data_IF_518996253983
#
_entry.id   IF_518996253983
#
_cell.length_a   1.000
_cell.length_b   1.000
_cell.length_c   1.000
_cell.angle_alpha   90.00
_cell.angle_beta   90.00
_cell.angle_gamma   90.00
#
_symmetry.space_group_name_H-M   'P 1'
#
loop_
_entity.id
_entity.type
_entity.pdbx_description
1 polymer ?
#
# COMPACT_ATOMS: atom_id res chain seq x y z
N UNK A 1 -14.30 16.89 2.62
CA UNK A 1 -14.68 16.77 1.18
C UNK A 1 -14.09 15.59 0.52
N UNK A 2 -12.77 15.73 1.10
CA UNK A 2 -12.19 14.26 0.30
C UNK A 2 -12.73 12.96 0.62
N UNK A 3 -13.21 12.93 2.28
CA UNK A 3 -13.36 11.81 2.06
C UNK A 3 -15.06 11.45 1.78
N UNK A 4 -15.64 12.36 1.16
CA UNK A 4 -17.28 12.32 1.05
C UNK A 4 -16.50 12.18 -0.76
N UNK A 5 -15.97 12.51 -1.03
CA UNK A 5 -15.10 12.00 -2.95
C UNK A 5 -15.07 10.83 -3.07
N UNK A 6 -14.05 10.29 -2.10
CA UNK A 6 -13.72 8.96 -1.95
C UNK A 6 -14.81 8.04 -1.72
N UNK A 7 -15.94 8.18 -0.87
CA UNK A 7 -16.75 7.47 0.06
C UNK A 7 -17.74 7.57 -1.55
N UNK A 8 -17.99 8.43 -2.52
CA UNK A 8 -18.56 8.31 -4.32
C UNK A 8 -18.49 7.56 -4.78
N UNK A 9 -17.21 7.21 -4.94
CA UNK A 9 -16.35 6.40 -5.83
C UNK A 9 -15.67 5.13 -5.66
N UNK A 10 -15.71 4.63 -4.42
CA UNK A 10 -15.42 3.65 -3.45
C UNK A 10 -16.45 2.61 -3.65
N UNK A 11 -16.51 1.54 -4.78
CA UNK A 11 -17.58 0.29 -4.62
C UNK A 11 -17.45 -0.26 -3.49
N UNK A 12 -18.20 -0.85 -2.78
CA UNK A 12 -17.70 -2.13 -1.92
C UNK A 12 -18.80 -3.40 -2.01
N UNK A 13 -17.92 -3.89 -2.32
CA UNK A 13 -18.22 -5.93 -2.96
C UNK A 13 -17.81 -6.71 -1.72
N UNK A 14 -19.08 -7.60 -1.70
CA UNK A 14 -18.88 -8.53 -0.25
C UNK A 14 -18.67 -9.64 -0.52
N UNK A 15 -17.60 -10.61 -0.24
CA UNK A 15 -17.02 -11.90 -0.23
C UNK A 15 -17.88 -12.79 0.83
N UNK A 16 -18.64 -13.75 -0.39
CA UNK A 16 -19.00 -14.73 1.06
C UNK A 16 -18.59 -16.04 0.28
N UNK A 17 -18.14 -17.34 1.24
CA UNK A 17 -17.94 -18.40 1.24
C UNK A 17 -17.76 -18.63 2.36
N UNK A 18 -19.00 -19.89 1.86
CA UNK A 18 -19.79 -20.79 3.32
C UNK A 18 -20.47 -19.65 3.85
N UNK A 19 -19.88 -19.53 5.32
CA UNK A 19 -20.03 -18.76 6.62
C UNK A 19 -18.90 -17.51 6.79
N UNK A 20 -18.17 -17.35 5.94
CA UNK A 20 -16.92 -16.42 5.87
C UNK A 20 -17.77 -15.00 4.39
N UNK A 21 -17.55 -14.09 5.44
CA UNK A 21 -17.73 -12.94 5.00
C UNK A 21 -16.93 -11.65 5.36
N UNK A 22 -16.73 -10.92 4.21
CA UNK A 22 -16.09 -9.95 4.40
C UNK A 22 -16.61 -8.95 3.42
N UNK A 23 -16.71 -7.71 3.27
CA UNK A 23 -16.74 -6.04 2.71
C UNK A 23 -15.38 -5.55 2.09
N UNK A 24 -14.80 -5.83 0.73
CA UNK A 24 -13.44 -5.42 0.51
C UNK A 24 -14.22 -3.72 -0.31
N UNK A 25 -13.60 -3.30 -0.28
CA UNK A 25 -13.69 -1.71 -0.76
C UNK A 25 -12.98 -2.01 -2.27
N UNK A 26 -13.16 -0.90 -3.62
CA UNK A 26 -12.45 -0.89 -4.14
C UNK A 26 -10.86 -0.41 -4.30
N UNK A 27 -10.98 0.35 -3.13
CA UNK A 27 -10.00 1.08 -1.96
C UNK A 27 -9.93 0.99 -1.25
N UNK A 28 -8.71 0.21 -0.37
CA UNK A 28 -8.70 0.42 1.33
C UNK A 28 -8.56 2.08 2.15
N UNK A 29 -9.89 1.92 2.38
CA UNK A 29 -9.57 3.65 3.27
C UNK A 29 -8.67 3.69 4.04
N UNK A 30 -7.90 3.21 4.82
CA UNK A 30 -6.55 3.25 5.24
C UNK A 30 -5.35 3.60 4.61
N UNK A 31 -4.99 2.33 3.64
CA UNK A 31 -4.14 2.83 2.24
C UNK A 31 -4.42 4.09 1.72
N UNK A 32 -5.68 5.12 1.12
CA UNK A 32 -5.96 5.99 0.54
C UNK A 32 -5.52 7.22 1.74
N UNK A 33 -5.65 7.06 2.80
CA UNK A 33 -5.75 7.79 4.14
C UNK A 33 -3.46 8.34 3.95
N UNK A 34 -3.14 6.99 4.22
CA UNK A 34 -2.00 6.92 3.56
C UNK A 34 -1.03 7.59 3.03
N UNK A 35 -2.21 7.23 1.93
CA UNK A 35 -1.37 7.72 0.27
C UNK A 35 -1.41 9.22 0.25
N UNK A 36 -2.49 10.26 0.74
CA UNK A 36 -2.79 11.68 0.81
C UNK A 36 -1.86 12.16 1.73
N UNK A 37 -1.77 11.36 3.38
CA UNK A 37 -1.04 12.19 3.87
C UNK A 37 0.34 12.03 3.29
N UNK A 38 1.02 11.21 3.04
CA UNK A 38 2.17 10.76 2.29
C UNK A 38 2.34 11.87 1.18
N UNK A 39 1.39 12.16 0.73
CA UNK A 39 1.25 13.03 -0.77
C UNK A 39 1.67 14.47 -0.09
N UNK A 40 1.27 14.96 1.04
CA UNK A 40 1.44 16.35 1.80
C UNK A 40 2.45 16.63 2.51
N UNK A 41 2.75 15.20 3.19
CA UNK A 41 3.99 15.25 3.94
C UNK A 41 5.91 15.17 3.13
N UNK A 42 5.25 14.70 1.80
CA UNK A 42 6.47 14.70 1.38
C UNK A 42 6.78 15.24 0.15
N UNK A 43 5.17 16.02 -0.19
CA UNK A 43 5.91 17.78 -1.08
C UNK A 43 6.60 18.71 -0.86
N UNK A 44 7.54 19.10 -1.97
CA UNK A 44 8.03 20.07 -1.60
C UNK A 44 7.14 21.81 -1.96
N UNK A 45 6.72 22.16 -1.56
CA UNK A 45 5.88 23.31 -1.03
C UNK A 45 6.49 24.88 -1.79
N UNK A 46 8.13 24.31 -1.91
CA UNK A 46 8.74 25.64 -3.20
C UNK A 46 8.40 25.21 -4.40
N UNK A 47 7.99 24.12 -4.77
CA UNK A 47 7.74 23.96 -6.37
C UNK A 47 6.23 24.49 -6.79
N UNK A 48 6.36 25.07 -8.07
CA UNK A 48 4.24 24.79 -8.12
C UNK A 48 3.87 23.66 -8.48
N UNK A 49 2.71 23.90 -8.34
CA UNK A 49 1.92 22.43 -8.36
C UNK A 49 0.85 22.30 -6.91
N UNK A 50 0.18 20.83 -7.00
CA UNK A 50 -0.40 20.79 -6.00
C UNK A 50 -0.57 19.37 -6.10
N UNK A 51 -1.23 19.15 -4.59
CA UNK A 51 -0.93 17.38 -4.61
C UNK A 51 -2.93 17.09 -5.54
N UNK A 52 -2.53 15.91 -6.34
CA UNK A 52 -4.08 15.82 -7.34
C UNK A 52 -4.36 14.42 -6.89
N UNK A 53 -5.53 14.50 -6.78
CA UNK A 53 -5.68 12.90 -6.66
C UNK A 53 -6.92 12.30 -7.43
N UNK A 54 -6.90 11.69 -8.24
CA UNK A 54 -7.93 11.08 -9.50
C UNK A 54 -8.62 9.64 -9.27
N UNK A 55 -9.41 8.90 -9.19
CA UNK A 55 -10.77 8.34 -9.39
C UNK A 55 -11.06 7.79 -10.63
N UNK A 56 -11.08 6.96 -11.32
CA UNK A 56 -11.56 6.94 -12.89
C UNK A 56 -11.54 4.98 -12.71
N UNK A 57 -12.10 4.49 -13.86
CA UNK A 57 -12.50 3.42 -13.81
C UNK A 57 -11.42 2.39 -13.67
N UNK A 58 -10.19 2.75 -13.86
CA UNK A 58 -9.00 2.08 -14.10
C UNK A 58 -8.21 2.16 -12.68
N UNK A 59 -8.78 2.98 -11.91
CA UNK A 59 -7.53 2.96 -10.69
C UNK A 59 -8.07 4.63 -9.85
N UNK A 60 -7.18 4.19 -8.41
CA UNK A 60 -6.72 5.69 -8.11
C UNK A 60 -5.42 5.92 -8.25
N UNK A 61 -5.46 7.52 -8.63
CA UNK A 61 -4.04 7.92 -8.93
C UNK A 61 -3.82 8.95 -7.60
N UNK A 62 -2.69 9.27 -6.99
CA UNK A 62 -2.55 10.13 -6.16
C UNK A 62 -1.02 10.86 -6.57
N UNK A 63 -0.67 12.25 -7.18
CA UNK A 63 0.28 12.70 -6.97
C UNK A 63 0.79 13.96 -6.89
N UNK A 64 2.17 14.24 -6.41
CA UNK A 64 2.49 15.36 -5.83
C UNK A 64 3.57 15.73 -6.32
N UNK A 65 4.14 17.09 -6.67
CA UNK A 65 4.97 17.71 -6.86
C UNK A 65 6.50 17.89 -6.14
N UNK A 66 7.25 17.14 -6.90
CA UNK A 66 8.87 16.74 -6.54
C UNK A 66 9.20 15.33 -6.62
N UNK A 67 10.17 14.76 -6.88
CA UNK A 67 10.28 13.52 -6.95
C UNK A 67 10.10 12.72 -5.13
N UNK A 68 11.05 11.41 -4.91
CA UNK A 68 11.72 10.71 -3.71
C UNK A 68 12.26 11.63 -3.18
N UNK A 69 12.19 11.61 -1.43
CA UNK A 69 13.41 12.05 -1.09
C UNK A 69 14.38 11.46 -1.10
N UNK A 70 15.85 12.09 -0.89
CA UNK A 70 17.26 12.01 -0.94
C UNK A 70 16.68 10.02 -0.51
N UNK A 71 17.52 9.17 -0.92
CA UNK A 71 17.71 7.76 -0.57
C UNK A 71 16.73 6.96 -0.76
N UNK A 72 15.57 7.53 -1.29
CA UNK A 72 14.14 6.78 -1.52
C UNK A 72 13.83 6.35 -2.80
N UNK A 73 13.80 5.35 -3.26
CA UNK A 73 13.56 4.83 -4.41
C UNK A 73 12.32 4.09 -4.71
N UNK A 74 11.69 3.49 -5.82
CA UNK A 74 10.65 2.47 -6.12
C UNK A 74 11.40 1.18 -5.51
N UNK A 75 12.34 1.02 -5.31
CA UNK A 75 13.32 -0.44 -5.20
C UNK A 75 13.04 -0.44 -3.64
N UNK A 76 13.47 0.44 -2.98
CA UNK A 76 13.63 0.17 -1.64
C UNK A 76 12.19 1.11 -0.44
N UNK A 77 10.87 1.51 -1.41
CA UNK A 77 9.98 2.13 -0.78
C UNK A 77 9.53 1.82 0.65
N UNK A 78 9.19 0.19 0.50
CA UNK A 78 9.13 -0.49 2.10
C UNK A 78 10.40 -1.25 2.74
N UNK A 79 11.42 -0.67 2.41
CA UNK A 79 12.76 -0.75 3.51
C UNK A 79 13.51 0.49 3.92
N UNK A 80 13.16 1.54 3.28
CA UNK A 80 13.83 2.69 3.50
C UNK A 80 12.97 3.33 5.17
N UNK A 81 13.88 3.86 5.58
CA UNK A 81 14.15 4.41 6.69
C UNK A 81 13.02 5.57 6.37
N UNK A 82 11.83 6.07 7.40
CA UNK A 82 11.03 6.89 7.17
C UNK A 82 11.24 8.30 7.56
N UNK A 83 11.89 9.25 6.26
CA UNK A 83 12.26 10.01 6.04
C UNK A 83 11.35 11.35 5.41
N UNK A 84 11.08 12.34 6.18
CA UNK A 84 9.63 13.17 6.06
C UNK A 84 10.22 14.76 5.35
N UNK A 85 10.02 15.30 4.38
CA UNK A 85 10.40 16.81 3.68
C UNK A 85 9.65 17.39 4.52
N UNK A 86 8.81 17.00 5.31
CA UNK A 86 7.83 18.46 5.92
C UNK A 86 7.91 18.10 7.45
N UNK A 87 8.42 17.59 8.16
CA UNK A 87 8.70 17.15 9.66
C UNK A 87 7.60 17.88 10.50
N UNK A 88 7.61 19.08 10.58
CA UNK A 88 6.24 19.54 10.94
C UNK A 88 4.77 19.70 10.55
N UNK A 89 4.97 19.34 9.63
CA UNK A 89 3.09 18.97 9.20
C UNK A 89 3.06 17.36 9.36
N UNK A 90 4.29 16.40 9.15
CA UNK A 90 4.15 15.28 9.90
C UNK A 90 3.82 14.88 10.95
N UNK A 91 4.02 15.86 11.96
CA UNK A 91 4.10 15.72 13.52
C UNK A 91 2.33 16.23 13.54
N UNK A 92 2.20 17.09 13.02
CA UNK A 92 0.54 17.54 13.24
C UNK A 92 -0.16 16.70 12.24
N UNK A 93 0.14 15.90 11.27
CA UNK A 93 -0.93 14.99 10.95
C UNK A 93 -0.79 13.59 12.01
N UNK A 94 0.18 13.76 12.19
CA UNK A 94 0.65 12.45 13.48
C UNK A 94 -0.50 12.81 15.11
N UNK A 95 -0.63 13.86 15.08
CA UNK A 95 -1.04 14.29 16.41
C UNK A 95 -2.74 14.27 16.05
N UNK A 96 -3.19 14.82 15.35
CA UNK A 96 -4.44 14.96 14.63
C UNK A 96 -5.39 13.26 14.33
N UNK A 97 -4.34 12.33 14.23
CA UNK A 97 -4.58 10.72 14.10
C UNK A 97 -4.92 10.61 12.51
N UNK A 98 -4.56 11.53 11.70
CA UNK A 98 -4.41 11.42 10.38
C UNK A 98 -3.32 10.16 9.77
N UNK A 99 -2.04 10.41 10.53
CA UNK A 99 -0.68 9.84 9.60
C UNK A 99 -0.30 8.42 10.84
N UNK A 100 -0.03 7.60 10.91
CA UNK A 100 0.75 6.28 11.53
C UNK A 100 1.57 7.22 12.23
N UNK A 101 1.73 6.42 13.53
CA UNK A 101 2.85 6.56 14.62
C UNK A 101 4.13 6.33 14.03
N UNK A 102 3.80 4.70 14.01
CA UNK A 102 4.87 3.91 13.95
C UNK A 102 6.14 3.79 12.79
N UNK A 103 5.95 4.80 11.47
CA UNK A 103 6.53 4.99 10.42
C UNK A 103 6.14 3.81 9.52
N UNK A 104 5.13 2.95 9.27
CA UNK A 104 4.45 1.49 8.91
C UNK A 104 3.75 2.31 7.42
N UNK A 105 3.38 3.47 7.65
CA UNK A 105 2.30 3.78 6.13
C UNK A 105 2.75 3.57 5.16
N UNK A 106 4.26 3.24 4.50
CA UNK A 106 3.69 2.53 2.87
C UNK A 106 3.55 1.05 2.52
N UNK A 107 3.79 0.47 4.08
CA UNK A 107 3.15 -1.14 4.40
C UNK A 107 1.23 -0.84 4.08
N UNK A 108 0.63 0.66 4.91
CA UNK A 108 -0.98 0.19 4.39
C UNK A 108 -1.00 0.28 3.50
N UNK A 109 -0.60 1.18 2.57
CA UNK A 109 -0.55 1.12 0.87
C UNK A 109 -0.63 0.08 0.38
N UNK A 110 -0.02 -0.74 0.67
CA UNK A 110 0.19 -1.71 -0.12
C UNK A 110 -0.68 -3.32 0.66
N UNK A 111 -0.66 -3.25 2.03
CA UNK A 111 -1.61 -4.00 2.50
C UNK A 111 -3.03 -4.17 1.84
N UNK A 112 -3.42 -2.69 1.40
CA UNK A 112 -4.56 -2.56 1.20
C UNK A 112 -5.56 -3.32 0.03
N UNK A 113 -4.47 -3.58 -0.54
CA UNK A 113 -4.36 -4.49 -1.95
C UNK A 113 -3.89 -6.35 -1.62
N UNK A 114 -3.12 -6.43 -1.17
CA UNK A 114 -2.36 -7.77 -1.13
C UNK A 114 -2.94 -8.45 -0.02
N UNK A 115 -3.77 -7.92 0.79
CA UNK A 115 -4.85 -9.06 1.87
C UNK A 115 -5.78 -9.47 0.84
N UNK A 116 -6.29 -9.00 0.19
CA UNK A 116 -6.99 -9.44 -0.71
C UNK A 116 -6.78 -9.77 -2.50
N UNK A 117 -5.74 -10.41 -2.80
CA UNK A 117 -4.96 -10.96 -3.57
C UNK A 117 -4.97 -9.25 -5.04
N UNK A 118 -5.24 -8.39 -4.69
CA UNK A 118 -5.59 -7.47 -5.67
C UNK A 118 -3.81 -7.18 -5.99
N UNK A 119 -4.27 -6.07 -7.65
CA UNK A 119 -2.87 -5.79 -8.06
C UNK A 119 -2.73 -4.54 -7.24
N UNK A 120 -1.21 -4.91 -7.16
CA UNK A 120 -0.32 -3.92 -6.07
C UNK A 120 -0.45 -2.49 -6.29
N UNK A 121 0.17 -1.42 -5.42
CA UNK A 121 -0.04 -0.40 -5.91
C UNK A 121 1.57 -0.13 -6.83
N UNK A 122 1.48 0.79 -7.85
CA UNK A 122 2.24 1.16 -8.02
C UNK A 122 3.07 2.30 -8.31
N UNK A 123 4.24 2.61 -8.27
CA UNK A 123 4.71 3.72 -8.77
C UNK A 123 5.98 4.41 -9.70
N UNK A 124 5.66 3.15 -10.51
CA UNK A 124 6.49 3.18 -11.77
C UNK A 124 6.68 4.55 -12.49
N UNK A 125 5.34 5.38 -12.38
CA UNK A 125 5.43 6.32 -13.56
C UNK A 125 5.83 7.62 -12.57
N UNK A 126 6.73 7.47 -11.55
CA UNK A 126 7.35 8.69 -10.14
C UNK A 126 8.55 8.66 -11.38
N UNK A 127 9.01 10.21 -11.16
CA UNK A 127 10.10 10.70 -11.89
C UNK A 127 10.58 11.65 -10.63
N UNK A 128 12.14 12.24 -11.47
CA UNK A 128 12.68 13.14 -10.05
C UNK A 128 11.74 14.54 -9.95
N UNK A 129 10.71 15.02 -10.70
CA UNK A 129 9.91 16.01 -10.21
C UNK A 129 8.37 15.69 -10.20
N UNK A 130 8.27 14.45 -9.65
CA UNK A 130 6.69 14.22 -9.47
C UNK A 130 6.53 12.68 -8.64
N UNK A 131 6.26 12.41 -7.65
CA UNK A 131 5.93 11.70 -7.29
C UNK A 131 4.36 10.74 -7.50
N UNK A 132 4.34 9.70 -8.14
CA UNK A 132 3.03 9.23 -8.68
C UNK A 132 2.69 7.90 -7.97
N UNK A 133 1.59 7.98 -7.43
CA UNK A 133 0.99 6.68 -7.04
C UNK A 133 -0.22 6.04 -7.89
N UNK A 134 -0.10 5.05 -8.18
CA UNK A 134 -1.04 4.46 -8.85
C UNK A 134 -1.59 3.39 -8.17
N UNK A 135 -2.89 3.09 -7.61
CA UNK A 135 -3.61 1.97 -6.97
C UNK A 135 -4.78 1.38 -7.98
N UNK A 136 -4.48 0.11 -9.13
CA UNK A 136 -5.39 -0.11 -9.81
C UNK A 136 -6.60 -0.99 -8.96
N UNK A 137 -7.75 -0.36 -9.91
CA UNK A 137 -8.97 -1.44 -9.56
C UNK A 137 -8.77 -2.74 -9.98
N UNK A 138 -9.22 -3.55 -8.97
CA UNK A 138 -9.47 -5.21 -9.32
C UNK A 138 -9.87 -5.68 -8.59
N UNK A 139 -10.51 -7.00 -8.97
CA UNK A 139 -11.45 -7.76 -8.35
C UNK A 139 -10.90 -8.43 -7.16
N UNK A 140 -10.80 -8.62 -5.84
CA UNK A 140 -10.73 -9.80 -4.78
C UNK A 140 -10.65 -11.07 -4.91
N UNK A 141 -9.68 -11.30 -5.06
CA UNK A 141 -10.02 -13.33 -4.99
C UNK A 141 -10.21 -13.44 -3.80
N UNK A 142 -11.22 -14.32 -3.69
CA UNK A 142 -12.32 -14.80 -2.24
C UNK A 142 -11.80 -16.09 -1.90
N UNK A 143 -10.64 -17.20 -2.23
CA UNK A 143 -10.31 -18.24 -1.47
C UNK A 143 -8.78 -17.71 -1.20
N UNK A 144 -8.10 -16.52 -1.93
CA UNK A 144 -6.72 -16.10 -1.56
C UNK A 144 -6.92 -14.94 -0.02
N UNK A 145 -8.17 -14.18 -0.13
CA UNK A 145 -8.80 -13.37 0.91
C UNK A 145 -8.65 -13.95 1.83
N UNK A 146 -9.76 -15.23 1.89
CA UNK A 146 -10.09 -16.66 3.10
C UNK A 146 -9.28 -16.85 3.66
N UNK A 147 -7.94 -17.49 2.65
CA UNK A 147 -7.03 -18.29 3.34
C UNK A 147 -5.88 -17.58 3.97
N UNK A 148 -6.02 -15.69 4.08
CA UNK A 148 -5.69 -14.64 4.93
C UNK A 148 -5.89 -14.51 5.97
N UNK A 149 -6.91 -14.48 5.93
CA UNK A 149 -8.01 -14.10 6.77
C UNK A 149 -7.79 -15.29 8.01
N UNK A 150 -8.12 -16.65 7.34
CA UNK A 150 -8.18 -17.76 8.59
C UNK A 150 -6.79 -17.65 9.11
N UNK A 151 -5.43 -17.86 8.38
CA UNK A 151 -3.81 -18.01 8.69
C UNK A 151 -3.54 -16.21 9.76
N UNK A 152 -4.16 -15.48 9.93
CA UNK A 152 -4.06 -14.65 10.44
C UNK A 152 -5.12 -14.39 11.89
N UNK A 153 -5.92 -15.52 11.60
CA UNK A 153 -6.65 -15.90 12.85
C UNK A 153 -6.18 -16.74 13.63
N UNK A 154 -5.05 -18.10 12.50
CA UNK A 154 -4.62 -19.12 13.50
C UNK A 154 -3.74 -18.32 14.47
N UNK A 155 -2.93 -17.55 13.77
CA UNK A 155 -1.46 -16.69 14.29
C UNK A 155 -1.88 -15.75 15.69
N UNK A 156 -2.99 -15.19 15.53
CA UNK A 156 -3.81 -14.15 16.39
C UNK A 156 -2.93 -12.81 16.05
N UNK A 157 -2.25 -12.94 14.77
CA UNK A 157 -1.86 -11.59 14.39
C UNK A 157 -2.23 -11.19 13.21
N UNK A 158 -1.78 -9.82 12.63
CA UNK A 158 -1.93 -9.71 11.42
C UNK A 158 -0.73 -10.28 10.33
N UNK A 159 -0.31 -10.64 9.20
CA UNK A 159 0.65 -11.03 8.32
C UNK A 159 1.70 -9.65 8.13
N UNK A 160 2.84 -9.59 8.57
CA UNK A 160 3.33 -8.85 8.09
C UNK A 160 3.48 -9.00 6.41
N UNK A 161 4.14 -7.25 5.76
CA UNK A 161 3.38 -6.70 3.86
C UNK A 161 4.58 -7.92 3.47
N UNK A 162 5.61 -8.22 4.16
CA UNK A 162 6.88 -9.31 3.19
C UNK A 162 6.00 -10.31 2.82
N UNK A 163 4.91 -11.23 3.89
CA UNK A 163 4.82 -12.25 4.01
C UNK A 163 3.19 -12.59 3.27
N UNK A 164 2.59 -10.98 3.02
CA UNK A 164 1.72 -10.63 1.73
C UNK A 164 2.44 -10.83 0.94
N UNK A 165 3.36 -9.79 0.12
CA UNK A 165 4.41 -10.31 -1.04
C UNK A 165 4.79 -11.39 -1.31
N UNK A 166 5.21 -12.32 -0.66
CA UNK A 166 5.80 -13.31 -1.17
C UNK A 166 4.54 -14.11 -1.48
N UNK A 167 3.47 -14.07 -0.48
CA UNK A 167 1.95 -15.20 -0.79
C UNK A 167 0.99 -14.95 -2.15
N UNK A 168 1.17 -13.39 -2.51
CA UNK A 168 0.79 -13.01 -4.14
C UNK A 168 1.75 -13.48 -4.75
N UNK A 169 2.84 -13.10 -4.92
CA UNK A 169 4.07 -13.43 -5.44
C UNK A 169 3.61 -15.50 -5.76
N UNK A 170 3.91 -16.29 -5.01
CA UNK A 170 3.48 -17.57 -4.81
C UNK A 170 2.05 -17.94 -5.80
N UNK A 171 1.06 -16.58 -5.52
CA UNK A 171 -0.26 -17.26 -6.11
C UNK A 171 -0.20 -16.55 -7.29
N UNK A 172 0.53 -15.67 -7.96
CA UNK A 172 0.65 -15.37 -9.60
C UNK A 172 2.27 -16.70 -10.17
N UNK A 173 3.07 -17.06 -9.26
CA UNK A 173 3.55 -17.88 -10.10
C UNK A 173 3.85 -19.36 -9.10
N UNK A 174 3.46 -20.17 -9.15
CA UNK A 174 3.34 -21.07 -8.41
C UNK A 174 4.78 -22.00 -8.16
N UNK A 175 5.71 -21.43 -8.72
CA UNK A 175 7.32 -22.24 -8.23
C UNK A 175 7.77 -20.82 -8.27
N UNK A 176 9.08 -20.30 -7.03
CA UNK A 176 9.53 -19.29 -7.43
C UNK A 176 10.87 -19.61 -6.34
N UNK A 177 12.10 -19.68 -6.76
CA UNK A 177 13.11 -19.07 -6.07
C UNK A 177 12.94 -18.39 -5.17
N UNK A 178 14.20 -18.85 -3.82
CA UNK A 178 14.50 -18.08 -2.74
C UNK A 178 15.12 -16.48 -3.20
N UNK A 179 15.60 -16.48 -4.17
CA UNK A 179 16.34 -15.32 -4.63
C UNK A 179 15.28 -14.52 -5.16
N UNK A 180 14.42 -14.86 -6.47
CA UNK A 180 13.26 -14.24 -6.89
C UNK A 180 12.00 -14.11 -5.59
N UNK A 181 11.98 -14.81 -4.47
CA UNK A 181 11.18 -13.85 -3.37
C UNK A 181 11.77 -12.80 -2.84
N UNK A 182 13.24 -13.01 -2.61
CA UNK A 182 13.93 -11.72 -1.80
C UNK A 182 13.83 -10.75 -2.91
N UNK A 183 14.29 -10.52 -4.15
CA UNK A 183 13.64 -9.57 -5.18
C UNK A 183 12.55 -8.93 -5.00
N UNK A 184 11.63 -9.77 -4.80
CA UNK A 184 9.92 -9.23 -4.70
C UNK A 184 9.86 -8.88 -3.46
N UNK A 185 10.11 -8.68 -2.18
CA UNK A 185 10.67 -8.38 -0.93
C UNK A 185 11.54 -7.11 -0.49
N UNK A 186 12.28 -7.04 -2.11
CA UNK A 186 13.29 -5.90 -1.95
C UNK A 186 14.30 -6.02 -0.51
N UNK A 187 14.64 -7.32 -0.73
CA UNK A 187 15.07 -7.82 0.88
C UNK A 187 16.39 -9.16 0.57
N UNK A 188 17.17 -9.50 1.62
CA UNK A 188 17.68 -10.58 1.74
C UNK A 188 17.10 -11.91 1.61
N UNK A 189 17.97 -13.18 1.43
CA UNK A 189 17.11 -14.30 1.14
C UNK A 189 16.98 -15.00 2.81
N UNK A 190 17.64 -14.46 3.42
CA UNK A 190 17.29 -14.61 4.99
C UNK A 190 16.14 -13.95 5.51
N UNK A 191 16.00 -12.86 5.30
CA UNK A 191 14.20 -11.94 6.04
C UNK A 191 13.63 -13.09 4.72
N UNK A 192 13.41 -13.97 3.41
CA UNK A 192 12.89 -14.34 2.62
C UNK A 192 12.27 -15.44 3.95
N UNK A 193 13.47 -16.27 4.41
CA UNK A 193 12.96 -17.42 5.09
C UNK A 193 12.25 -17.14 6.13
N UNK A 194 12.54 -16.38 7.07
CA UNK A 194 11.68 -15.57 8.08
C UNK A 194 10.25 -15.44 7.66
N UNK A 195 10.28 -14.82 6.33
CA UNK A 195 8.87 -14.19 6.47
C UNK A 195 7.92 -15.32 5.74
N UNK A 196 8.91 -16.32 5.55
CA UNK A 196 7.90 -17.66 5.04
C UNK A 196 7.63 -18.97 6.51
N UNK A 197 7.90 -18.58 7.50
CA UNK A 197 7.97 -19.44 9.05
C UNK A 197 6.29 -18.50 9.76
#
# INVERSE_FOLDING_TARGET
RMETYMTARNSEAEIEEGLFRISVFDFDKRAFREALVNAFCHRDYTMLGRVRVEINDDGLVISNPDGFVEGVNINNLLTAEPHGRNPALADVMKRIGLAERTGRGIDRIFEGSLLYGKPMPDYSESTDTLVKLFIPRGLPDKAFAKMISDEQERIGRALPVNSLLILNELKRNSRCTITELADVIHSTEAKVKTASE
#
